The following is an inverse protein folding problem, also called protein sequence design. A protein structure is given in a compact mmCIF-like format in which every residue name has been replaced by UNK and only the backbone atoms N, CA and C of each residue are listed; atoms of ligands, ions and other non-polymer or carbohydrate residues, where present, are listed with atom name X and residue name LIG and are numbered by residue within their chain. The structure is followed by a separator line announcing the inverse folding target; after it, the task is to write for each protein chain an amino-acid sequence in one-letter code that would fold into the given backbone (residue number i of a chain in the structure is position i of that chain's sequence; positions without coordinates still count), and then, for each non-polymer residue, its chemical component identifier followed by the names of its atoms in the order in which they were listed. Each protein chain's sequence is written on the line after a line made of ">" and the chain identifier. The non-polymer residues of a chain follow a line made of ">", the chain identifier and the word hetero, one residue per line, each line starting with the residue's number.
data_IF_170919820798
#
_entry.id   IF_170919820798
#
_cell.length_a   1.000
_cell.length_b   1.000
_cell.length_c   1.000
_cell.angle_alpha   90.00
_cell.angle_beta   90.00
_cell.angle_gamma   90.00
#
_symmetry.space_group_name_H-M   'P 1'
#
loop_
_entity.id
_entity.type
_entity.pdbx_description
1 polymer ?
#
# COMPACT_ATOMS: atom_id res chain seq x y z
N UNK A 1 4.12 10.55 2.66
CA UNK A 1 5.18 11.39 4.43
C UNK A 1 4.58 12.69 5.24
N UNK A 2 3.80 13.23 4.47
CA UNK A 2 2.88 14.30 4.60
C UNK A 2 1.56 14.23 5.36
N UNK A 3 1.03 13.15 5.83
CA UNK A 3 -0.29 12.65 6.32
C UNK A 3 -0.78 13.73 7.89
N UNK A 4 0.44 13.86 8.54
CA UNK A 4 0.13 15.05 9.77
C UNK A 4 0.00 16.47 9.40
N UNK A 5 0.46 16.89 8.37
CA UNK A 5 0.94 17.86 7.69
C UNK A 5 -0.23 18.18 6.76
N UNK A 6 -1.33 17.26 6.37
CA UNK A 6 -2.43 17.57 5.31
C UNK A 6 -3.76 17.17 6.88
N UNK A 7 -3.73 16.45 7.61
CA UNK A 7 -4.32 17.08 8.59
C UNK A 7 -4.79 17.88 9.66
N UNK A 8 -3.09 18.98 9.90
CA UNK A 8 -3.34 20.08 10.33
C UNK A 8 -3.61 21.09 9.52
N UNK A 9 -3.27 21.49 8.15
CA UNK A 9 -3.94 21.70 7.34
C UNK A 9 -5.58 21.62 6.85
N UNK A 10 -6.06 20.80 6.74
CA UNK A 10 -7.64 20.45 6.84
C UNK A 10 -8.07 20.89 8.19
N UNK A 11 -7.57 20.87 9.20
CA UNK A 11 -8.31 21.23 10.42
C UNK A 11 -7.86 22.77 11.14
N UNK A 12 -6.79 23.27 10.34
CA UNK A 12 -6.40 24.60 10.53
C UNK A 12 -7.01 25.78 9.78
N UNK A 13 -7.42 24.83 8.17
CA UNK A 13 -8.21 25.67 7.44
C UNK A 13 -9.58 26.08 7.79
N UNK A 14 -10.07 24.81 8.19
CA UNK A 14 -11.64 24.95 8.85
C UNK A 14 -11.93 25.32 10.04
N UNK A 15 -10.89 25.42 10.84
CA UNK A 15 -10.99 25.83 12.15
C UNK A 15 -10.48 26.83 11.99
N UNK A 16 -9.61 27.59 11.66
CA UNK A 16 -9.37 29.16 11.06
C UNK A 16 -10.19 29.79 10.54
N UNK A 17 -10.77 29.43 9.78
CA UNK A 17 -12.04 30.09 8.71
C UNK A 17 -13.05 30.27 9.94
N UNK A 18 -13.33 29.24 10.64
CA UNK A 18 -14.77 29.25 11.85
C UNK A 18 -14.10 30.51 12.97
N UNK A 19 -12.69 30.50 13.03
CA UNK A 19 -12.67 31.41 13.92
C UNK A 19 -13.08 33.07 13.77
N UNK A 20 -12.30 32.62 12.12
CA UNK A 20 -12.10 34.06 11.53
C UNK A 20 -13.24 34.68 11.37
N UNK A 21 -14.01 33.90 11.42
CA UNK A 21 -15.54 34.33 11.25
C UNK A 21 -16.43 35.20 12.35
N UNK A 22 -15.68 34.62 13.59
CA UNK A 22 -15.97 35.11 14.96
C UNK A 22 -17.06 33.63 15.79
N UNK A 23 -16.79 32.19 15.10
CA UNK A 23 -17.28 31.02 15.65
C UNK A 23 -16.21 30.67 16.82
N UNK A 24 -17.14 30.32 17.58
CA UNK A 24 -16.25 29.49 19.07
C UNK A 24 -16.20 27.97 19.06
N UNK A 25 -14.89 27.86 19.31
CA UNK A 25 -14.90 25.93 18.92
C UNK A 25 -15.17 25.49 19.80
N UNK A 26 -15.61 25.93 20.85
CA UNK A 26 -16.60 24.73 22.07
C UNK A 26 -17.78 24.53 21.51
N UNK A 27 -18.64 25.42 20.62
CA UNK A 27 -19.70 24.63 20.23
C UNK A 27 -19.89 24.06 19.36
N UNK A 28 -18.31 23.68 18.55
CA UNK A 28 -18.04 22.79 17.66
C UNK A 28 -17.81 20.91 18.20
N UNK A 29 -17.88 20.82 19.48
CA UNK A 29 -17.24 19.60 20.43
C UNK A 29 -18.71 19.36 20.86
N UNK A 30 -19.27 18.47 20.17
CA UNK A 30 -20.28 17.69 20.61
C UNK A 30 -19.70 16.05 20.52
N UNK A 31 -19.73 15.93 22.03
CA UNK A 31 -18.94 14.56 22.41
C UNK A 31 -20.29 13.18 21.85
N UNK A 32 -21.38 13.68 22.29
CA UNK A 32 -22.37 12.67 21.80
C UNK A 32 -22.66 12.31 20.76
N UNK A 33 -22.49 13.07 19.33
CA UNK A 33 -22.69 13.63 18.55
C UNK A 33 -21.44 12.34 17.69
N UNK A 34 -20.20 12.79 18.35
CA UNK A 34 -18.92 11.82 17.86
C UNK A 34 -18.98 10.56 18.31
N UNK A 35 -19.84 9.90 19.36
CA UNK A 35 -19.93 8.73 19.46
C UNK A 35 -20.81 8.30 18.88
N UNK A 36 -22.41 9.09 18.70
CA UNK A 36 -23.24 8.17 17.11
C UNK A 36 -22.56 8.24 16.51
N UNK A 37 -21.64 8.96 15.46
CA UNK A 37 -21.30 8.55 14.03
C UNK A 37 -19.95 8.10 14.14
N UNK A 38 -18.99 7.81 14.96
CA UNK A 38 -17.78 6.84 15.48
C UNK A 38 -18.38 5.54 15.56
N UNK A 39 -19.31 5.36 16.54
CA UNK A 39 -19.56 3.98 16.72
C UNK A 39 -20.63 3.81 15.70
N UNK A 40 -21.28 3.78 14.96
CA UNK A 40 -22.18 3.42 14.41
C UNK A 40 -21.06 3.29 12.80
N UNK A 41 -20.13 4.30 12.72
CA UNK A 41 -19.08 3.64 11.43
C UNK A 41 -18.42 2.92 12.05
N UNK A 42 -18.01 2.18 12.94
CA UNK A 42 -17.36 0.84 13.53
C UNK A 42 -18.40 0.14 13.94
N UNK A 43 -19.51 0.39 13.75
CA UNK A 43 -20.67 -1.10 13.96
C UNK A 43 -20.60 -1.83 12.44
N UNK A 44 -21.15 -0.59 11.67
CA UNK A 44 -21.09 -0.77 10.05
C UNK A 44 -19.99 -1.62 9.34
N UNK A 45 -18.85 -1.40 10.21
CA UNK A 45 -17.49 -1.51 9.91
C UNK A 45 -17.12 -3.47 9.98
N UNK A 46 -17.55 -3.35 10.88
CA UNK A 46 -17.58 -4.99 12.02
C UNK A 46 -18.43 -5.70 11.38
N UNK A 47 -20.21 -5.16 11.02
CA UNK A 47 -20.48 -5.91 10.23
C UNK A 47 -20.62 -5.86 8.97
N UNK A 48 -19.92 -5.44 8.17
CA UNK A 48 -19.60 -5.69 6.86
C UNK A 48 -18.32 -6.36 6.39
N UNK A 49 -17.43 -6.62 7.58
CA UNK A 49 -16.01 -7.45 7.17
C UNK A 49 -15.88 -8.59 8.00
N UNK A 50 -15.35 -9.69 6.90
CA UNK A 50 -14.73 -10.54 7.76
C UNK A 50 -13.31 -10.70 9.07
N UNK A 51 -13.65 -11.21 9.82
CA UNK A 51 -12.41 -11.30 11.30
C UNK A 51 -11.25 -10.66 10.49
N UNK A 52 -10.69 -11.84 9.42
CA UNK A 52 -9.44 -11.40 8.36
C UNK A 52 -9.22 -10.16 8.07
N UNK A 53 -10.50 -9.55 7.56
CA UNK A 53 -10.17 -7.92 6.86
C UNK A 53 -9.84 -7.28 8.08
N UNK A 54 -11.01 -6.98 9.18
CA UNK A 54 -10.80 -6.42 10.82
C UNK A 54 -9.57 -6.50 11.08
N UNK A 55 -8.37 -7.77 11.03
CA UNK A 55 -7.22 -7.55 11.56
C UNK A 55 -6.04 -7.16 10.47
N UNK A 56 -6.55 -7.35 9.10
CA UNK A 56 -5.57 -7.02 8.30
C UNK A 56 -5.62 -5.30 7.95
N UNK A 57 -7.09 -4.71 8.16
CA UNK A 57 -7.01 -3.34 8.27
C UNK A 57 -6.17 -2.80 9.65
N UNK A 58 -6.47 -3.06 10.41
CA UNK A 58 -5.52 -2.58 11.93
C UNK A 58 -4.30 -2.64 11.90
N UNK A 59 -3.79 -3.57 11.08
CA UNK A 59 -2.37 -4.47 11.10
C UNK A 59 -1.74 -2.79 10.15
N UNK A 60 -2.35 -2.78 9.20
CA UNK A 60 -2.01 -1.63 7.95
C UNK A 60 -2.02 0.03 8.35
N UNK A 61 -2.96 0.09 9.29
CA UNK A 61 -3.03 1.74 9.78
C UNK A 61 -1.85 2.49 10.26
N UNK A 62 -0.57 1.78 11.00
CA UNK A 62 0.33 2.27 11.15
C UNK A 62 1.50 2.04 9.85
N UNK A 63 1.30 1.94 8.78
CA UNK A 63 1.86 1.87 7.58
C UNK A 63 2.23 3.26 6.85
N UNK A 64 0.82 3.94 7.11
CA UNK A 64 0.13 5.41 6.43
C UNK A 64 1.68 6.13 7.18
N UNK A 65 2.20 6.22 8.12
CA UNK A 65 3.21 7.04 8.82
C UNK A 65 4.44 6.54 7.99
N UNK A 66 4.82 5.57 7.56
CA UNK A 66 6.19 5.20 7.01
C UNK A 66 6.36 5.21 5.58
N UNK A 67 7.72 5.23 5.35
CA UNK A 67 7.77 5.71 4.03
C UNK A 67 7.14 4.75 2.77
N UNK A 68 7.95 5.11 1.38
CA UNK A 68 7.60 3.75 0.46
C UNK A 68 8.54 2.56 0.61
N UNK A 69 7.64 1.73 0.17
CA UNK A 69 8.44 -0.27 0.39
C UNK A 69 9.70 0.14 -0.67
N UNK A 70 9.58 0.64 -1.53
CA UNK A 70 11.23 0.35 -2.28
C UNK A 70 11.26 2.20 -2.71
N UNK A 71 12.76 2.09 -2.45
CA UNK A 71 13.65 2.97 -3.68
C UNK A 71 14.41 2.43 -4.50
N UNK A 72 14.57 3.83 -5.29
CA UNK A 72 15.53 3.21 -6.65
C UNK A 72 16.94 2.56 -6.18
N UNK A 73 17.59 2.55 -5.10
CA UNK A 73 18.49 1.75 -4.52
C UNK A 73 17.79 0.23 -4.32
N UNK A 74 16.83 -0.30 -3.91
CA UNK A 74 16.32 -1.78 -3.68
C UNK A 74 15.50 -1.86 -4.89
N UNK A 75 15.68 -1.39 -5.93
CA UNK A 75 15.24 -1.94 -7.79
C UNK A 75 16.37 -2.38 -8.16
N UNK A 76 17.79 -1.63 -7.83
CA UNK A 76 19.15 -1.78 -8.10
C UNK A 76 19.45 -3.15 -7.70
N UNK A 77 19.16 -3.08 -6.45
CA UNK A 77 19.63 -4.36 -5.45
C UNK A 77 18.70 -5.80 -6.40
N UNK A 78 17.60 -5.56 -6.41
CA UNK A 78 16.73 -6.35 -6.95
C UNK A 78 17.02 -7.18 -8.61
N UNK A 79 17.37 -6.22 -9.09
CA UNK A 79 17.69 -6.53 -10.44
C UNK A 79 19.10 -7.08 -10.77
N UNK A 80 20.18 -6.52 -9.65
CA UNK A 80 21.03 -7.18 -9.85
C UNK A 80 21.19 -8.68 -8.96
N UNK A 81 20.28 -9.29 -8.03
CA UNK A 81 20.31 -10.29 -7.75
C UNK A 81 19.45 -11.07 -9.19
N UNK A 82 18.39 -10.67 -9.96
CA UNK A 82 17.93 -11.49 -10.99
C UNK A 82 18.68 -11.65 -11.83
N UNK A 83 20.07 -10.65 -11.87
CA UNK A 83 21.02 -10.63 -13.37
C UNK A 83 22.28 -11.47 -12.74
N UNK A 84 22.65 -11.86 -11.25
CA UNK A 84 23.08 -12.50 -10.96
C UNK A 84 22.43 -14.51 -11.29
N UNK A 85 21.19 -14.11 -10.47
CA UNK A 85 20.65 -15.56 -10.89
C UNK A 85 20.94 -16.21 -12.40
N UNK A 86 20.31 -14.96 -13.27
CA UNK A 86 20.30 -15.41 -14.32
C UNK A 86 21.30 -15.86 -15.07
N UNK A 87 22.47 -15.30 -14.83
CA UNK A 87 23.87 -15.67 -15.05
C UNK A 87 24.61 -16.87 -14.55
N UNK A 88 24.51 -17.42 -13.46
CA UNK A 88 24.85 -18.71 -13.05
C UNK A 88 23.86 -19.82 -13.94
N UNK A 89 22.32 -19.26 -14.27
CA UNK A 89 21.91 -20.62 -14.85
C UNK A 89 21.96 -20.71 -16.15
N UNK A 90 22.68 -19.48 -16.81
CA UNK A 90 23.29 -19.25 -18.24
C UNK A 90 24.55 -20.13 -18.43
N UNK A 91 25.47 -19.88 -17.27
CA UNK A 91 26.97 -20.62 -17.30
C UNK A 91 26.89 -21.97 -16.81
N UNK A 92 25.64 -22.17 -15.69
CA UNK A 92 26.17 -23.76 -14.99
C UNK A 92 25.04 -24.48 -15.12
N UNK A 93 23.84 -24.36 -16.03
CA UNK A 93 22.83 -24.82 -16.77
C UNK A 93 21.38 -24.11 -15.03
N UNK A 94 20.35 -24.87 -15.78
CA UNK A 94 19.11 -23.93 -14.37
C UNK A 94 19.36 -24.75 -13.30
N UNK A 95 19.54 -26.16 -13.44
CA UNK A 95 19.96 -27.13 -12.15
C UNK A 95 21.01 -26.51 -11.19
N UNK A 96 22.12 -25.36 -11.89
CA UNK A 96 22.52 -25.09 -10.71
C UNK A 96 22.31 -23.91 -9.79
N UNK A 97 20.59 -23.92 -9.94
CA UNK A 97 19.85 -22.43 -8.89
C UNK A 97 19.69 -23.54 -8.01
N UNK A 98 19.21 -24.94 -8.29
CA UNK A 98 18.67 -25.49 -7.44
C UNK A 98 19.23 -25.32 -5.58
N UNK A 99 20.17 -25.41 -5.73
CA UNK A 99 20.72 -25.13 -4.51
C UNK A 99 20.13 -23.89 -3.48
N UNK A 100 20.32 -22.82 -4.64
CA UNK A 100 19.88 -21.35 -4.11
C UNK A 100 18.43 -21.07 -4.00
N UNK A 101 18.05 -21.83 -4.49
CA UNK A 101 16.41 -21.75 -4.30
C UNK A 101 15.68 -22.40 -3.45
N UNK A 102 16.12 -23.78 -3.20
CA UNK A 102 15.89 -24.51 -2.31
C UNK A 102 16.23 -24.46 -0.54
N UNK A 103 17.32 -23.63 -0.60
CA UNK A 103 17.41 -22.76 0.79
C UNK A 103 18.20 -21.36 0.47
N UNK A 104 17.40 -20.30 0.39
CA UNK A 104 17.82 -19.10 0.25
C UNK A 104 18.51 -18.10 1.34
N UNK A 105 18.30 -18.76 2.73
CA UNK A 105 18.52 -18.09 3.70
C UNK A 105 20.25 -18.74 3.85
N UNK A 106 20.56 -19.38 2.73
CA UNK A 106 21.87 -20.51 2.99
C UNK A 106 23.04 -19.67 1.65
N UNK A 107 21.78 -19.39 0.64
CA UNK A 107 22.72 -19.19 -0.49
C UNK A 107 23.33 -17.50 -0.63
N UNK A 108 24.62 -17.91 -0.98
CA UNK A 108 25.19 -16.40 -1.12
C UNK A 108 24.87 -15.73 -2.24
N UNK A 109 24.30 -15.72 -3.16
CA UNK A 109 23.44 -14.69 -3.92
C UNK A 109 22.75 -13.59 -3.19
N UNK A 110 21.49 -14.86 -2.54
CA UNK A 110 20.31 -14.23 -1.47
C UNK A 110 20.68 -13.36 -0.69
N UNK A 111 21.71 -13.73 0.48
CA UNK A 111 22.60 -13.01 1.57
C UNK A 111 23.38 -11.61 1.22
N UNK A 112 23.64 -11.20 -0.19
CA UNK A 112 24.32 -10.17 -0.63
C UNK A 112 22.84 -9.18 -0.44
N UNK A 113 21.38 -9.13 -0.79
CA UNK A 113 20.55 -8.63 -0.67
C UNK A 113 19.71 -9.00 0.37
N UNK A 114 19.67 -8.62 1.22
CA UNK A 114 19.29 -8.68 2.76
C UNK A 114 17.56 -8.42 2.43
N UNK A 115 17.44 -7.11 2.19
CA UNK A 115 16.47 -6.94 2.10
C UNK A 115 15.14 -7.94 1.11
N UNK A 116 15.90 -8.37 0.63
CA UNK A 116 14.95 -9.01 -0.63
C UNK A 116 14.60 -10.67 0.73
N UNK A 117 15.65 -10.91 1.29
CA UNK A 117 15.74 -12.31 2.07
C UNK A 117 14.56 -11.74 3.03
N UNK A 118 14.28 -10.38 3.59
CA UNK A 118 12.80 -10.27 4.74
C UNK A 118 12.21 -9.70 4.08
N UNK A 119 11.90 -9.89 2.51
CA UNK A 119 10.51 -10.26 2.08
C UNK A 119 10.19 -11.25 1.72
N UNK A 120 9.90 -12.07 2.02
CA UNK A 120 8.93 -13.70 2.03
C UNK A 120 8.53 -13.48 0.69
N UNK A 121 7.73 -12.50 0.96
CA UNK A 121 6.44 -13.14 -0.78
C UNK A 121 6.91 -12.70 -1.87
N UNK A 122 7.88 -11.64 -1.89
CA UNK A 122 8.70 -11.26 -3.41
C UNK A 122 9.94 -12.41 -2.94
N UNK A 123 10.75 -13.20 -2.38
CA UNK A 123 11.93 -13.80 -2.05
C UNK A 123 10.82 -15.31 -3.01
N UNK A 124 9.49 -15.67 -2.21
CA UNK A 124 8.77 -16.78 -2.69
C UNK A 124 8.56 -16.63 -4.47
N UNK A 125 8.33 -15.48 -4.99
CA UNK A 125 7.76 -15.27 -5.92
C UNK A 125 9.11 -15.86 -6.94
N UNK A 126 10.15 -14.94 -6.61
CA UNK A 126 11.01 -15.17 -7.80
C UNK A 126 11.90 -16.71 -7.65
N UNK A 127 11.20 -17.60 -6.44
CA UNK A 127 11.90 -18.82 -5.93
C UNK A 127 10.99 -20.02 -6.65
N UNK A 128 9.57 -19.45 -6.80
CA UNK A 128 8.76 -20.48 -7.12
C UNK A 128 8.73 -20.84 -9.19
N UNK A 129 8.87 -19.43 -9.27
CA UNK A 129 9.08 -19.17 -10.92
C UNK A 129 10.22 -19.77 -10.97
N UNK A 130 11.60 -19.51 -10.78
CA UNK A 130 12.94 -19.88 -10.66
C UNK A 130 12.70 -21.61 -10.95
N UNK A 131 11.83 -22.25 -9.62
CA UNK A 131 11.84 -23.79 -9.76
C UNK A 131 10.87 -24.33 -11.00
N UNK A 132 9.84 -23.30 -11.21
CA UNK A 132 8.97 -23.29 -12.74
C UNK A 132 9.92 -23.79 -14.12
N UNK A 133 11.01 -22.65 -13.94
CA UNK A 133 11.62 -22.99 -15.03
C UNK A 133 12.57 -23.74 -15.11
N UNK A 134 13.37 -24.20 -13.69
CA UNK A 134 14.32 -25.26 -13.59
C UNK A 134 13.50 -26.74 -14.55
N UNK A 135 12.05 -27.03 -13.85
CA UNK A 135 11.69 -27.90 -14.60
C UNK A 135 11.32 -28.31 -16.31
N UNK A 136 11.73 -27.58 -17.32
CA UNK A 136 11.97 -27.34 -18.38
C UNK A 136 10.96 -27.32 -18.92
N UNK A 137 9.73 -27.52 -18.96
CA UNK A 137 8.30 -27.99 -20.32
C UNK A 137 7.64 -26.71 -19.79
N UNK A 138 7.90 -25.51 -19.70
CA UNK A 138 7.09 -24.51 -19.34
C UNK A 138 7.08 -23.44 -20.73
N UNK A 139 5.39 -23.03 -21.02
CA UNK A 139 5.62 -21.91 -22.30
C UNK A 139 5.30 -20.74 -21.73
N UNK A 140 6.16 -19.65 -22.50
CA UNK A 140 6.35 -18.29 -21.89
C UNK A 140 4.94 -18.04 -21.48
N UNK A 141 4.02 -17.94 -22.32
CA UNK A 141 2.30 -17.62 -22.51
C UNK A 141 2.11 -17.94 -21.24
N UNK A 142 2.32 -19.21 -21.15
CA UNK A 142 1.27 -20.03 -19.71
C UNK A 142 2.00 -19.26 -18.81
N UNK A 143 3.12 -18.79 -18.73
CA UNK A 143 3.81 -18.58 -17.20
C UNK A 143 3.24 -17.16 -17.23
N UNK A 144 3.38 -16.35 -18.41
CA UNK A 144 3.01 -15.37 -18.20
C UNK A 144 1.21 -15.63 -17.25
N UNK A 145 0.36 -15.65 -18.25
CA UNK A 145 -0.87 -15.46 -17.54
C UNK A 145 -0.73 -15.93 -16.26
N UNK A 146 -0.11 -16.74 -15.60
CA UNK A 146 0.12 -17.49 -14.19
C UNK A 146 0.44 -16.27 -13.31
N UNK A 147 1.17 -15.39 -14.01
CA UNK A 147 1.88 -14.74 -13.09
C UNK A 147 1.07 -13.26 -12.96
N UNK A 148 0.50 -12.84 -14.43
CA UNK A 148 -0.92 -11.91 -13.92
C UNK A 148 -1.54 -12.54 -13.25
N UNK A 149 -2.40 -13.49 -13.03
CA UNK A 149 -3.38 -14.18 -12.25
C UNK A 149 -2.77 -13.89 -10.66
N UNK A 150 -1.42 -13.89 -10.54
CA UNK A 150 -1.25 -14.34 -9.16
C UNK A 150 -0.46 -12.57 -8.79
N UNK A 151 -0.33 -11.61 -10.06
CA UNK A 151 -0.23 -10.19 -9.27
C UNK A 151 -1.84 -9.50 -8.79
N UNK A 152 -2.73 -9.68 -9.76
CA UNK A 152 -4.40 -10.14 -9.81
C UNK A 152 -4.66 -10.27 -8.32
N UNK A 153 -4.46 -11.51 -7.97
CA UNK A 153 -5.03 -11.64 -6.63
C UNK A 153 -3.88 -11.09 -5.17
N UNK A 154 -2.20 -10.84 -5.13
CA UNK A 154 -1.51 -10.14 -4.57
C UNK A 154 -2.48 -9.17 -4.57
N UNK A 155 -2.47 -7.75 -5.66
CA UNK A 155 -3.26 -6.52 -5.81
C UNK A 155 -4.31 -6.71 -4.98
N UNK A 156 -5.31 -7.47 -5.44
CA UNK A 156 -6.89 -7.58 -4.57
C UNK A 156 -6.60 -7.81 -3.02
N UNK A 157 -5.79 -8.55 -2.66
CA UNK A 157 -5.44 -8.79 -1.17
C UNK A 157 -4.29 -7.33 -0.30
N UNK A 158 -3.76 -7.17 -0.89
CA UNK A 158 -3.20 -5.38 -0.70
C UNK A 158 -4.18 -4.44 -1.13
N UNK A 159 -5.39 -4.64 -1.35
CA UNK A 159 -6.52 -3.23 -1.48
C UNK A 159 -7.37 -3.53 -0.39
N UNK A 160 -7.80 -5.12 0.00
CA UNK A 160 -8.54 -5.19 1.03
C UNK A 160 -8.86 -4.19 1.93
N UNK A 161 -7.83 -3.91 2.83
CA UNK A 161 -7.97 -3.34 3.77
C UNK A 161 -8.39 -1.45 3.63
N UNK A 162 -7.63 -1.09 2.23
CA UNK A 162 -7.64 0.13 2.10
C UNK A 162 -9.09 0.14 1.38
N UNK A 163 -10.16 -0.56 1.04
CA UNK A 163 -11.26 -0.84 0.15
C UNK A 163 -12.27 -0.83 1.49
N UNK A 164 -11.96 -1.18 2.55
CA UNK A 164 -12.96 -1.65 4.23
C UNK A 164 -12.64 0.14 4.33
N UNK A 165 -11.77 0.42 4.53
CA UNK A 165 -11.55 1.97 5.35
C UNK A 165 -12.44 2.67 4.05
N UNK A 166 -12.36 2.68 2.88
CA UNK A 166 -12.89 3.68 1.72
C UNK A 166 -14.54 3.67 2.43
N UNK A 167 -14.82 2.16 2.19
CA UNK A 167 -16.59 1.98 2.66
C UNK A 167 -17.01 2.25 3.91
N UNK A 168 -16.24 2.34 5.25
CA UNK A 168 -16.37 3.33 6.51
C UNK A 168 -16.13 4.71 6.05
N UNK A 169 -15.24 5.51 5.52
CA UNK A 169 -15.65 6.84 4.86
C UNK A 169 -16.77 7.41 4.55
N UNK A 170 -17.24 6.19 3.26
CA UNK A 170 -18.51 6.66 2.49
C UNK A 170 -19.81 7.13 3.49
N UNK A 171 -19.70 6.44 4.35
CA UNK A 171 -20.86 5.77 5.79
C UNK A 171 -20.71 7.04 6.38
N UNK A 172 -19.62 7.76 6.61
CA UNK A 172 -19.74 8.56 7.44
C UNK A 172 -20.60 10.24 7.58
N UNK A 173 -21.06 10.62 6.55
CA UNK A 173 -21.60 11.61 6.43
C UNK A 173 -23.24 10.99 6.50
N UNK A 174 -23.27 9.89 6.08
CA UNK A 174 -24.32 9.80 6.14
C UNK A 174 -25.17 9.10 7.54
N UNK A 175 -24.08 8.72 8.89
CA UNK A 175 -24.49 8.79 10.32
C UNK A 175 -24.10 10.48 10.70
N UNK A 176 -23.62 10.73 10.26
CA UNK A 176 -23.97 12.48 10.50
C UNK A 176 -25.23 13.25 10.22
N UNK A 177 -25.86 12.90 9.45
CA UNK A 177 -27.11 12.81 8.55
C UNK A 177 -28.10 12.34 9.63
N UNK A 178 -27.69 11.04 10.17
CA UNK A 178 -28.49 10.31 11.34
C UNK A 178 -28.24 10.99 12.95
N UNK A 179 -27.25 11.77 12.88
CA UNK A 179 -26.80 12.27 14.27
C UNK A 179 -27.85 13.63 14.03
N UNK A 180 -28.05 14.66 12.99
CA UNK A 180 -28.57 15.80 12.87
C UNK A 180 -30.02 15.82 12.85
N UNK A 181 -30.69 14.62 12.23
CA UNK A 181 -32.16 14.36 12.44
C UNK A 181 -32.15 14.23 14.01
N UNK A 182 -31.49 13.43 14.84
CA UNK A 182 -31.56 12.61 16.37
C UNK A 182 -31.39 14.19 16.90
N UNK A 183 -31.07 15.16 16.74
CA UNK A 183 -30.42 16.63 17.25
C UNK A 183 -32.14 17.07 17.18
N UNK A 184 -32.15 17.52 15.78
CA UNK A 184 -34.02 18.12 15.47
C UNK A 184 -35.01 17.29 16.30
N UNK A 185 -35.22 16.08 15.83
CA UNK A 185 -36.17 15.48 16.97
C UNK A 185 -35.71 15.70 18.36
N UNK A 186 -34.43 16.01 18.79
CA UNK A 186 -34.98 16.36 20.33
C UNK A 186 -35.08 17.45 20.10
N UNK A 187 -34.56 18.23 19.47
CA UNK A 187 -35.04 19.90 19.31
C UNK A 187 -36.38 20.19 19.41
N UNK A 188 -37.39 19.18 18.77
CA UNK A 188 -38.73 19.28 18.05
C UNK A 188 -39.55 19.31 19.53
N UNK A 189 -38.79 17.64 20.30
CA UNK A 189 -39.51 17.47 21.63
C UNK A 189 -39.64 18.90 22.58
N UNK A 190 -38.40 19.74 22.21
CA UNK A 190 -38.51 20.79 23.53
C UNK A 190 -39.15 21.84 23.03
N UNK A 191 -40.17 22.30 21.98
CA UNK A 191 -40.20 23.56 20.81
C UNK A 191 -41.18 24.62 21.94
N UNK A 192 -41.79 24.17 23.21
CA UNK A 192 -41.58 25.33 23.84
C UNK A 192 -40.85 25.74 25.10
N UNK A 193 -39.43 25.64 24.64
CA UNK A 193 -38.49 25.85 25.73
C UNK A 193 -38.25 27.51 25.01
N UNK A 194 -37.73 28.37 26.10
CA UNK A 194 -36.59 29.49 25.39
C UNK A 194 -36.61 29.88 24.10
N UNK A 195 -36.43 30.91 23.56
CA UNK A 195 -35.88 30.55 21.81
C UNK A 195 -34.30 30.73 21.54
N UNK A 196 -33.68 30.93 23.01
CA UNK A 196 -32.10 30.72 23.15
C UNK A 196 -31.53 29.42 23.49
N UNK A 197 -32.57 28.72 23.68
CA UNK A 197 -32.58 27.30 24.07
C UNK A 197 -32.56 26.65 23.02
N UNK A 198 -33.98 26.64 22.23
CA UNK A 198 -33.47 26.10 20.89
C UNK A 198 -32.64 26.06 20.17
N UNK A 199 -31.95 27.81 20.00
CA UNK A 199 -31.06 27.96 19.00
C UNK A 199 -29.92 27.53 19.20
N UNK A 200 -29.50 27.23 20.43
CA UNK A 200 -28.43 26.04 21.06
C UNK A 200 -28.53 24.78 20.55
N UNK A 201 -29.79 24.01 21.04
CA UNK A 201 -30.04 22.60 20.63
C UNK A 201 -30.07 22.63 19.25
N UNK A 202 -30.33 23.66 17.81
CA UNK A 202 -30.31 23.25 16.85
C UNK A 202 -29.02 23.78 16.36
N UNK A 203 -28.24 24.57 16.45
CA UNK A 203 -26.89 24.52 16.30
C UNK A 203 -26.05 23.35 16.84
N UNK A 204 -26.09 22.75 17.86
CA UNK A 204 -25.98 20.91 18.36
C UNK A 204 -26.13 20.25 17.11
N UNK A 205 -27.19 20.40 16.98
CA UNK A 205 -27.52 19.61 15.53
C UNK A 205 -27.12 19.59 14.29
N UNK A 206 -26.62 20.72 14.04
CA UNK A 206 -26.12 21.00 12.44
C UNK A 206 -24.58 20.33 12.50
N UNK A 207 -23.67 20.25 14.08
CA UNK A 207 -22.97 20.08 14.00
C UNK A 207 -22.27 18.39 14.11
N UNK A 208 -23.42 17.55 13.84
CA UNK A 208 -23.02 16.39 12.88
C UNK A 208 -23.19 16.22 11.98
N UNK A 209 -23.91 16.16 11.24
CA UNK A 209 -23.86 16.50 9.89
C UNK A 209 -22.12 17.27 9.54
N UNK A 210 -21.89 18.36 9.64
CA UNK A 210 -20.67 18.67 9.69
C UNK A 210 -19.39 17.55 10.20
N UNK A 211 -19.69 17.52 11.55
CA UNK A 211 -18.75 16.01 11.73
C UNK A 211 -18.84 15.03 11.00
N UNK A 212 -19.57 14.41 10.27
CA UNK A 212 -19.65 13.18 9.53
C UNK A 212 -18.95 13.38 8.40
N UNK A 213 -18.92 14.73 7.31
CA UNK A 213 -18.50 15.16 6.58
C UNK A 213 -16.74 14.96 6.43
N UNK A 214 -16.95 16.03 7.33
CA UNK A 214 -15.02 16.22 7.75
C UNK A 214 -14.39 14.81 8.11
N UNK A 215 -15.09 14.12 9.06
CA UNK A 215 -14.23 12.29 9.19
C UNK A 215 -14.20 12.16 7.94
N UNK A 216 -15.16 11.94 6.92
CA UNK A 216 -15.31 11.32 5.91
C UNK A 216 -14.13 11.77 5.21
N UNK A 217 -14.43 12.86 4.36
CA UNK A 217 -13.23 13.40 3.32
C UNK A 217 -11.67 13.74 3.97
N UNK A 218 -11.93 14.20 5.03
CA UNK A 218 -10.70 14.96 5.85
C UNK A 218 -9.61 14.18 6.42
N UNK A 219 -10.41 12.78 7.02
CA UNK A 219 -9.62 12.02 7.57
C UNK A 219 -9.67 10.76 7.12
N UNK A 220 -10.93 10.01 6.96
CA UNK A 220 -10.92 8.72 6.90
C UNK A 220 -10.64 7.98 5.23
N UNK A 221 -11.39 8.80 4.68
CA UNK A 221 -11.07 8.66 2.90
C UNK A 221 -9.70 8.95 2.34
N UNK A 222 -9.15 10.13 2.71
CA UNK A 222 -7.45 10.22 2.44
C UNK A 222 -6.55 9.09 3.00
N UNK A 223 -6.67 8.11 3.93
CA UNK A 223 -6.23 7.25 4.46
C UNK A 223 -6.27 5.78 3.76
N UNK A 224 -7.52 5.41 3.24
CA UNK A 224 -7.73 4.61 2.10
C UNK A 224 -7.12 5.03 0.99
N UNK A 225 -7.01 5.97 0.54
CA UNK A 225 -6.38 6.92 -0.76
C UNK A 225 -4.81 6.31 -0.74
N UNK A 226 -4.50 6.52 0.38
CA UNK A 226 -3.07 6.25 0.80
C UNK A 226 -2.53 5.26 0.88
N UNK A 227 -3.51 3.95 1.17
CA UNK A 227 -3.20 2.51 1.47
C UNK A 227 -3.17 1.84 0.37
N UNK A 228 -4.26 2.50 -0.72
CA UNK A 228 -4.48 2.17 -2.01
C UNK A 228 -3.29 2.55 -2.69
N UNK A 229 -2.40 3.66 -3.10
CA UNK A 229 -1.12 3.95 -3.58
C UNK A 229 -0.33 3.28 -2.83
N UNK A 230 0.13 3.19 -1.77
CA UNK A 230 0.72 2.32 -1.08
C UNK A 230 0.51 0.29 -1.49
N UNK A 231 -0.44 0.30 -1.90
CA UNK A 231 -0.63 -1.36 -2.92
C UNK A 231 -0.31 -1.52 -3.67
N UNK A 232 -0.37 -0.74 -4.43
CA UNK A 232 0.28 -0.38 -6.34
C UNK A 232 1.90 -0.14 -6.05
N UNK A 233 2.12 0.77 -5.41
CA UNK A 233 3.52 0.17 -5.28
C UNK A 233 4.34 -0.61 -4.85
N UNK A 234 3.73 -1.85 -4.04
CA UNK A 234 4.09 -2.86 -3.48
C UNK A 234 3.92 -3.98 -4.13
N UNK A 235 2.88 -3.93 -5.24
CA UNK A 235 2.47 -4.79 -6.69
C UNK A 235 4.22 -4.46 -7.42
N UNK A 236 4.29 -3.32 -7.17
CA UNK A 236 5.73 -3.17 -8.46
C UNK A 236 7.00 -3.87 -8.94
N UNK A 237 7.53 -4.49 -7.42
CA UNK A 237 8.59 -5.56 -7.54
C UNK A 237 8.63 -6.82 -8.24
N UNK A 238 7.41 -7.38 -7.94
CA UNK A 238 7.19 -8.15 -8.29
C UNK A 238 6.57 -8.08 -10.58
N UNK A 239 6.22 -7.20 -10.77
CA UNK A 239 6.26 -6.78 -12.13
C UNK A 239 7.64 -6.65 -12.70
N UNK A 240 8.53 -6.54 -11.91
CA UNK A 240 10.08 -6.05 -12.14
C UNK A 240 10.72 -7.58 -11.91
N UNK A 241 10.13 -8.31 -11.52
CA UNK A 241 10.78 -9.95 -11.55
C UNK A 241 10.30 -10.44 -12.83
N UNK A 242 8.72 -10.36 -12.91
CA UNK A 242 7.77 -10.95 -13.94
C UNK A 242 8.34 -10.49 -15.63
N UNK A 243 8.77 -9.38 -15.81
CA UNK A 243 9.82 -8.87 -16.80
C UNK A 243 11.00 -9.52 -17.32
N UNK A 244 11.66 -9.80 -16.09
CA UNK A 244 13.30 -10.16 -16.24
C UNK A 244 12.89 -11.45 -16.39
N UNK A 245 12.48 -12.35 -15.68
CA UNK A 245 12.49 -14.05 -15.25
C UNK A 245 11.74 -14.65 -17.18
N UNK A 246 10.32 -13.74 -17.57
CA UNK A 246 9.69 -13.72 -19.07
C UNK A 246 11.18 -13.49 -19.78
N UNK A 247 11.79 -12.49 -19.90
CA UNK A 247 12.63 -12.29 -20.84
C UNK A 247 13.61 -13.11 -20.88
N UNK A 248 14.46 -13.78 -20.05
CA UNK A 248 15.36 -14.90 -19.71
C UNK A 248 14.50 -16.13 -20.59
N UNK A 249 13.36 -16.48 -20.20
CA UNK A 249 12.73 -17.54 -20.95
C UNK A 249 12.71 -17.77 -22.79
N UNK A 250 12.32 -16.35 -22.73
CA UNK A 250 12.48 -15.87 -24.42
C UNK A 250 13.77 -15.99 -25.02
N UNK A 251 14.82 -16.24 -23.51
CA UNK A 251 16.31 -16.46 -24.76
C UNK A 251 16.70 -14.89 -24.53
N UNK A 252 16.22 -13.98 -24.24
CA UNK A 252 17.01 -12.86 -24.23
C UNK A 252 18.60 -13.21 -23.19
N UNK A 253 19.62 -12.38 -23.41
CA UNK A 253 20.72 -12.62 -22.76
C UNK A 253 20.31 -11.93 -21.34
N UNK A 254 21.11 -12.12 -19.97
CA UNK A 254 21.04 -11.28 -18.78
C UNK A 254 20.90 -10.38 -18.41
N UNK A 255 21.92 -9.34 -19.51
CA UNK A 255 22.20 -8.28 -19.13
C UNK A 255 20.53 -7.17 -20.35
N UNK A 256 20.20 -7.94 -21.00
CA UNK A 256 18.67 -7.25 -21.84
C UNK A 256 17.93 -7.62 -20.88
N UNK A 257 17.31 -8.85 -20.14
CA UNK A 257 16.69 -8.86 -19.20
C UNK A 257 16.60 -8.08 -18.55
N UNK A 258 17.36 -7.70 -17.60
CA UNK A 258 17.54 -6.87 -16.73
C UNK A 258 16.89 -5.11 -17.34
N UNK A 259 17.21 -5.24 -17.85
CA UNK A 259 16.99 -3.58 -18.89
C UNK A 259 15.74 -3.96 -18.93
N UNK A 260 15.10 -4.58 -19.14
CA UNK A 260 13.57 -5.19 -19.52
C UNK A 260 12.79 -4.79 -17.90
N UNK A 261 13.40 -5.23 -16.78
CA UNK A 261 13.00 -5.24 -15.19
C UNK A 261 12.91 -3.34 -15.16
N UNK A 262 14.18 -2.75 -15.46
CA UNK A 262 14.42 -0.90 -15.76
C UNK A 262 13.62 -0.70 -15.93
N UNK A 263 12.88 -1.02 -16.64
CA UNK A 263 11.86 -0.34 -17.93
C UNK A 263 10.26 -0.29 -17.61
N UNK A 264 10.20 -1.23 -16.87
CA UNK A 264 8.43 -1.35 -15.98
C UNK A 264 8.51 -0.59 -15.13
N UNK A 265 9.70 -0.11 -14.11
CA UNK A 265 9.45 0.70 -13.12
C UNK A 265 8.98 2.08 -13.62
N UNK A 266 8.46 2.84 -12.35
CA UNK A 266 7.69 3.83 -11.98
C UNK A 266 9.03 4.89 -12.38
N UNK A 267 8.82 6.29 -13.36
CA UNK A 267 10.13 6.73 -13.46
C UNK A 267 10.55 7.58 -11.87
N UNK A 268 9.97 7.78 -11.14
CA UNK A 268 10.17 8.58 -9.75
C UNK A 268 11.03 7.86 -9.58
N UNK A 269 11.56 6.28 -9.64
CA UNK A 269 12.11 5.42 -8.59
C UNK A 269 13.25 4.79 -9.64
N UNK A 270 12.52 4.76 -11.14
CA UNK A 270 13.66 3.99 -12.22
C UNK A 270 14.69 4.26 -12.09
N UNK A 271 15.77 3.51 -12.26
CA UNK A 271 17.51 3.86 -11.99
C UNK A 271 17.88 3.97 -13.88
N UNK A 272 18.89 5.50 -13.60
CA UNK A 272 19.59 5.48 -15.34
C UNK A 272 20.35 4.22 -15.81
N UNK A 273 20.19 4.07 -16.64
CA UNK A 273 20.88 2.80 -17.49
C UNK A 273 22.48 2.92 -17.32
N UNK A 274 23.24 4.19 -17.02
CA UNK A 274 24.33 3.96 -16.49
C UNK A 274 24.46 3.49 -14.68
N UNK A 275 23.01 4.08 -14.15
CA UNK A 275 23.41 2.86 -12.59
C UNK A 275 23.45 1.83 -12.33
N UNK A 276 22.41 0.81 -13.81
CA UNK A 276 22.12 -0.23 -13.66
C UNK A 276 23.49 -0.53 -14.27
N UNK A 277 24.20 -0.43 -15.28
CA UNK A 277 25.01 -1.19 -16.19
C UNK A 277 26.62 -1.41 -15.03
N UNK A 278 26.52 -0.16 -13.78
CA UNK A 278 27.50 0.01 -12.92
C UNK A 278 26.64 -0.85 -11.76
N UNK A 279 25.54 -1.31 -11.42
CA UNK A 279 25.12 -2.51 -10.60
C UNK A 279 25.39 -3.77 -11.22
N UNK A 280 24.91 -3.93 -12.48
CA UNK A 280 25.08 -5.49 -13.15
C UNK A 280 27.00 -5.21 -13.06
N UNK A 281 27.96 -4.53 -13.64
CA UNK A 281 29.30 -4.68 -13.07
C UNK A 281 29.96 -4.83 -12.26
N UNK A 282 28.88 -3.91 -11.53
CA UNK A 282 29.60 -4.90 -9.55
C UNK A 282 29.49 -6.20 -9.33
N UNK A 283 28.60 -6.80 -9.66
CA UNK A 283 28.30 -8.61 -8.72
C UNK A 283 29.25 -9.10 -9.87
N UNK A 284 30.30 -8.80 -11.02
CA UNK A 284 31.46 -8.90 -12.21
C UNK A 284 32.52 -9.16 -10.92
N UNK A 285 32.48 -8.23 -10.12
CA UNK A 285 34.18 -7.87 -9.49
C UNK A 285 33.61 -8.43 -8.38
N UNK A 286 32.75 -8.61 -7.29
CA UNK A 286 32.65 -9.43 -6.51
C UNK A 286 32.67 -10.86 -6.13
N UNK A 287 33.06 -11.12 -7.55
CA UNK A 287 32.90 -13.02 -7.96
C UNK A 287 34.26 -12.84 -7.82
N UNK A 288 35.44 -12.46 -8.10
CA UNK A 288 36.84 -12.83 -8.32
C UNK A 288 37.27 -13.55 -7.16
N UNK A 289 37.44 -14.49 -6.41
CA UNK A 289 38.19 -14.43 -5.21
C UNK A 289 39.81 -13.65 -5.33
N UNK A 290 40.28 -13.25 -4.25
CA UNK A 290 41.23 -12.63 -4.23
C UNK A 290 42.31 -13.74 -4.70
N UNK A 291 43.05 -13.68 -5.55
CA UNK A 291 44.16 -14.54 -5.83
C UNK A 291 45.29 -13.98 -5.34
N UNK A 292 45.62 -14.58 -4.39
CA UNK A 292 46.72 -14.54 -3.83
C UNK A 292 47.64 -16.03 -3.99
#
# INVERSE_FOLDING_TARGET
>A
MFVVIGWVLVIGSIIGSFVGEGGHIAALIQPFELVCIFGAAIGAFVVSNPTSTLRKTLKSLPSIFRGGSYDKQKYLELIALLYELLQKARKEGMMALEADVDAPDQSPLFQKYPHIISDHHLRDFIIDYLRMMSTGNINVLEMQDLMDEELVTHHAEEAIAANAIQKMADGLPAFGIVAAVMGVVHTMGSVGAAPAVLGEMIAAALVGTFLGILLAYGFVGPVADLLNAKGRDAAKPFQCVKVVLLASLSGYAPPIAAEFGRKVLFTSVRPTFQELDDAVRATKVAAKPAQS
#
